data_IF_911892241350
#
_entry.id   IF_911892241350
#
_cell.length_a   1.000
_cell.length_b   1.000
_cell.length_c   1.000
_cell.angle_alpha   90.00
_cell.angle_beta   90.00
_cell.angle_gamma   90.00
#
_symmetry.space_group_name_H-M   'P 1'
#
loop_
_entity.id
_entity.type
_entity.pdbx_description
1 polymer ?
#
# COMPACT_ATOMS: atom_id res chain seq x y z
N UNK A 1 -7.05 0.85 5.16
CA UNK A 1 -7.05 1.10 3.69
C UNK A 1 -5.79 0.50 3.20
N UNK A 2 -5.56 -0.81 2.81
CA UNK A 2 -4.37 -1.42 1.96
C UNK A 2 -3.70 -0.72 0.58
N UNK A 3 -2.66 -0.62 0.51
CA UNK A 3 -2.07 -0.18 -0.84
C UNK A 3 -1.24 -1.26 -1.19
N UNK A 4 -1.19 -2.22 -2.63
CA UNK A 4 -0.58 -2.92 -2.77
C UNK A 4 0.06 -2.95 -4.22
N UNK A 5 1.31 -3.52 -4.64
CA UNK A 5 1.85 -3.57 -5.92
C UNK A 5 2.11 -5.08 -6.39
N UNK A 6 2.54 -5.23 -7.14
CA UNK A 6 3.67 -6.51 -8.02
C UNK A 6 4.77 -6.27 -7.80
N UNK A 7 5.63 -6.88 -7.01
CA UNK A 7 6.71 -7.24 -6.89
C UNK A 7 7.37 -8.52 -7.25
N UNK A 8 6.86 -8.78 -9.09
CA UNK A 8 7.31 -9.89 -9.62
C UNK A 8 7.29 -11.26 -8.99
N UNK A 9 7.30 -12.22 -9.77
CA UNK A 9 7.31 -14.25 -9.02
C UNK A 9 6.13 -13.98 -7.95
N UNK A 10 5.03 -14.04 -8.30
CA UNK A 10 3.51 -13.64 -7.55
C UNK A 10 3.81 -12.92 -6.01
N UNK A 11 5.08 -12.04 -6.20
CA UNK A 11 5.23 -11.80 -4.61
C UNK A 11 4.11 -10.38 -4.68
N UNK A 12 3.77 -9.35 -3.48
CA UNK A 12 3.23 -7.98 -3.44
C UNK A 12 3.95 -7.57 -2.51
N UNK A 13 4.19 -6.32 -2.50
CA UNK A 13 4.79 -5.29 -1.95
C UNK A 13 3.26 -4.52 -1.54
N UNK A 14 3.16 -4.49 0.11
CA UNK A 14 1.75 -4.12 1.01
C UNK A 14 2.03 -3.04 1.68
N UNK A 15 1.35 -1.90 2.26
CA UNK A 15 1.26 -0.99 2.93
C UNK A 15 -0.31 -1.06 3.30
N UNK A 16 -0.42 -0.99 4.84
CA UNK A 16 -1.89 -1.13 5.59
C UNK A 16 -2.04 0.09 6.71
N UNK A 17 -2.45 0.96 6.81
CA UNK A 17 -2.83 2.24 7.03
C UNK A 17 -4.47 2.73 7.69
N UNK A 18 -4.13 3.42 8.69
CA UNK A 18 -5.40 3.60 9.15
C UNK A 18 -5.70 5.49 8.92
N UNK A 19 -6.61 5.88 8.45
CA UNK A 19 -6.53 6.95 8.46
C UNK A 19 -7.47 8.20 9.88
N UNK A 20 -7.20 8.78 10.26
CA UNK A 20 -7.02 9.68 11.28
C UNK A 20 -7.22 11.29 10.90
N UNK A 21 -8.43 11.72 10.13
CA UNK A 21 -8.94 13.08 10.18
C UNK A 21 -7.41 13.13 8.65
N UNK A 22 -6.59 13.79 9.15
CA UNK A 22 -5.43 14.15 7.47
C UNK A 22 -4.54 13.15 8.14
N UNK A 23 -4.41 12.20 9.06
CA UNK A 23 -2.98 11.56 9.37
C UNK A 23 -3.14 10.47 9.03
N UNK A 24 -2.56 9.35 8.82
CA UNK A 24 -2.21 7.92 8.41
C UNK A 24 -1.11 7.49 9.66
N UNK A 25 -1.57 6.52 10.22
CA UNK A 25 -1.29 5.79 11.15
C UNK A 25 -0.59 4.45 10.27
N UNK A 26 0.51 3.94 10.05
CA UNK A 26 1.09 2.86 9.56
C UNK A 26 0.89 1.68 10.41
N UNK A 27 0.13 0.70 10.04
CA UNK A 27 -0.64 -0.42 10.88
C UNK A 27 0.26 -1.44 10.36
N UNK A 28 0.67 -1.92 9.39
CA UNK A 28 1.65 -2.82 8.98
C UNK A 28 2.82 -1.72 7.90
N UNK A 29 3.80 -2.04 8.47
CA UNK A 29 4.88 -1.38 7.51
C UNK A 29 5.34 -1.75 6.40
N UNK A 30 5.58 -0.80 5.53
CA UNK A 30 5.79 -1.69 3.71
C UNK A 30 6.71 -3.15 4.06
N UNK A 31 6.10 -4.09 3.36
CA UNK A 31 6.70 -5.36 3.60
C UNK A 31 6.19 -5.57 2.11
N UNK A 32 7.37 -7.11 1.38
CA UNK A 32 6.78 -7.47 0.18
C UNK A 32 6.45 -9.65 1.19
N UNK A 33 5.33 -9.72 0.12
CA UNK A 33 4.64 -10.84 0.64
C UNK A 33 4.44 -12.07 -0.04
N UNK A 34 4.21 -13.35 -0.28
CA UNK A 34 3.62 -14.42 -1.39
C UNK A 34 2.09 -13.66 -1.59
N UNK A 35 1.17 -13.49 -3.02
CA UNK A 35 0.09 -13.10 -2.88
C UNK A 35 -0.81 -14.06 -2.01
N UNK A 36 -0.13 -15.33 -1.72
CA UNK A 36 -1.27 -16.59 -1.08
C UNK A 36 -1.07 -16.08 0.24
N UNK A 37 -0.63 -15.24 0.78
CA UNK A 37 -0.22 -14.68 2.39
C UNK A 37 -1.24 -13.73 2.08
N UNK A 38 -1.68 -12.72 1.05
CA UNK A 38 -2.71 -11.48 1.37
C UNK A 38 -3.87 -11.52 2.29
N UNK A 39 -4.58 -12.83 2.56
CA UNK A 39 -5.68 -13.00 3.37
C UNK A 39 -5.42 -13.12 4.91
N UNK A 40 -3.93 -13.15 5.27
CA UNK A 40 -3.68 -12.98 6.41
C UNK A 40 -2.86 -11.81 6.98
N UNK A 41 -2.69 -10.95 5.52
CA UNK A 41 -2.46 -9.27 5.75
C UNK A 41 -3.31 -8.33 6.04
N UNK A 42 -4.96 -9.09 5.04
CA UNK A 42 -5.72 -8.46 5.25
C UNK A 42 -6.90 -9.22 5.72
N UNK A 43 -6.72 -9.12 7.49
CA UNK A 43 -7.77 -9.85 8.18
C UNK A 43 -9.06 -8.81 8.22
N UNK A 44 -8.72 -7.54 8.41
CA UNK A 44 -9.85 -6.66 8.76
C UNK A 44 -10.58 -6.10 7.63
N UNK A 45 -11.89 -5.68 7.75
CA UNK A 45 -12.55 -4.77 6.79
C UNK A 45 -11.86 -3.47 6.26
N UNK A 46 -11.22 -3.78 5.16
CA UNK A 46 -10.83 -2.48 4.76
C UNK A 46 -10.79 -2.00 3.17
N UNK A 47 -10.17 -1.16 2.32
CA UNK A 47 -10.16 -0.69 1.14
C UNK A 47 -8.57 -1.22 0.21
N UNK A 48 -8.91 -1.84 -0.58
CA UNK A 48 -7.64 -1.79 -0.99
C UNK A 48 -7.60 -1.08 -2.58
N UNK A 49 -6.09 -0.88 -2.50
CA UNK A 49 -6.33 0.22 -4.09
C UNK A 49 -4.39 -0.72 -4.42
N UNK A 50 -4.56 -0.43 -5.73
CA UNK A 50 -3.01 -0.72 -6.49
C UNK A 50 -2.91 0.36 -7.58
N UNK A 51 -1.84 1.03 -8.29
CA UNK A 51 -1.22 1.24 -9.10
C UNK A 51 -1.86 1.00 -10.59
N UNK A 52 -1.79 -0.18 -10.86
CA UNK A 52 -1.94 -1.24 -11.47
C UNK A 52 -2.86 -2.52 -10.94
N UNK A 53 -4.55 -2.25 -11.62
CA UNK A 53 -5.35 -3.03 -11.30
C UNK A 53 -5.58 -3.74 -12.39
N UNK A 54 -5.13 -3.79 -13.51
CA UNK A 54 -5.32 -4.69 -14.40
C UNK A 54 -4.33 -6.06 -14.63
N UNK A 55 -3.10 -5.51 -13.88
CA UNK A 55 -2.33 -6.91 -13.81
C UNK A 55 -2.37 -7.46 -12.33
N UNK A 56 -2.83 -6.39 -10.78
CA UNK A 56 -2.81 -6.78 -9.86
C UNK A 56 -4.07 -8.00 -9.32
N UNK A 57 -5.24 -7.29 -10.25
CA UNK A 57 -7.12 -8.93 -10.28
C UNK A 57 -6.27 -9.77 -10.79
N UNK A 58 -5.25 -10.04 -11.81
CA UNK A 58 -4.89 -11.72 -12.15
C UNK A 58 -4.56 -12.26 -10.89
N UNK A 59 -3.19 -11.38 -10.48
CA UNK A 59 -2.49 -12.29 -8.90
C UNK A 59 -3.65 -12.71 -8.20
N UNK A 60 -4.58 -11.66 -7.69
CA UNK A 60 -5.58 -11.54 -6.62
C UNK A 60 -6.93 -12.45 -6.97
N UNK A 61 -7.03 -12.85 -8.32
CA UNK A 61 -8.13 -13.38 -8.56
C UNK A 61 -8.67 -14.80 -7.65
N UNK A 62 -7.73 -15.10 -7.59
CA UNK A 62 -7.46 -16.44 -6.56
C UNK A 62 -8.33 -16.73 -5.28
N UNK A 63 -7.58 -15.03 -4.46
CA UNK A 63 -8.08 -15.23 -3.17
C UNK A 63 -9.50 -14.40 -2.62
N UNK A 64 -10.00 -15.50 -1.89
CA UNK A 64 -11.51 -14.67 -1.42
C UNK A 64 -11.57 -13.94 -0.62
N UNK A 65 -11.37 -12.69 -0.36
CA UNK A 65 -11.38 -11.96 0.63
C UNK A 65 -12.84 -11.06 0.88
N UNK A 66 -13.96 -11.39 1.08
CA UNK A 66 -15.23 -11.00 0.91
C UNK A 66 -15.54 -9.44 1.46
N UNK A 67 -14.38 -9.20 2.89
CA UNK A 67 -14.66 -8.13 3.45
C UNK A 67 -13.48 -6.86 3.19
N UNK A 68 -12.42 -7.38 1.63
CA UNK A 68 -11.94 -6.39 1.19
C UNK A 68 -12.78 -5.83 0.18
N UNK A 69 -12.96 -4.37 0.16
CA UNK A 69 -13.40 -3.40 -1.33
C UNK A 69 -12.48 -3.42 -1.96
N UNK A 70 -12.17 -4.09 -2.97
CA UNK A 70 -11.47 -3.19 -4.05
C UNK A 70 -11.74 -2.23 -4.95
N UNK A 71 -11.02 -1.23 -5.32
CA UNK A 71 -10.99 0.05 -6.06
C UNK A 71 -10.79 -1.09 -7.11
N UNK A 72 -11.36 -0.79 -8.12
CA UNK A 72 -10.98 -1.84 -9.30
C UNK A 72 -10.74 -1.11 -10.72
N UNK A 73 -9.68 0.20 -10.06
CA UNK A 73 -8.95 0.93 -11.58
C UNK A 73 -7.81 1.27 -11.07
N UNK A 74 -7.09 1.67 -12.14
CA UNK A 74 -5.33 1.78 -11.67
C UNK A 74 -5.78 3.55 -10.88
N UNK A 75 -5.01 3.98 -9.76
CA UNK A 75 -4.81 4.69 -8.82
C UNK A 75 -3.38 4.76 -8.59
N UNK A 76 -2.61 5.81 -9.63
CA UNK A 76 -1.21 6.28 -9.33
C UNK A 76 -1.23 7.62 -8.34
N UNK A 77 -0.13 7.69 -7.57
CA UNK A 77 -0.56 8.87 -7.18
C UNK A 77 0.39 9.93 -7.89
N UNK A 78 -0.32 10.94 -8.20
CA UNK A 78 0.05 12.28 -8.23
C UNK A 78 0.58 13.06 -7.39
N UNK A 79 1.70 13.77 -8.38
CA UNK A 79 2.61 14.94 -7.94
C UNK A 79 2.11 16.18 -7.07
N UNK A 80 0.99 16.36 -7.46
CA UNK A 80 -0.09 17.42 -6.46
C UNK A 80 -0.62 16.63 -5.49
N UNK A 81 -1.09 15.95 -5.40
CA UNK A 81 -1.46 15.28 -3.94
C UNK A 81 -0.25 14.37 -3.11
N UNK A 82 0.87 13.90 -3.47
CA UNK A 82 2.29 14.15 -3.05
C UNK A 82 2.72 15.11 -2.50
N UNK A 83 2.79 16.64 -2.76
CA UNK A 83 2.91 18.00 -2.56
C UNK A 83 2.41 18.69 -1.29
N UNK A 84 1.17 18.22 -1.25
CA UNK A 84 -0.07 18.77 -0.81
C UNK A 84 -0.32 18.14 0.55
N UNK A 85 0.25 16.99 0.54
CA UNK A 85 0.54 15.71 1.83
C UNK A 85 1.48 16.45 2.29
N UNK A 86 3.03 16.69 1.73
CA UNK A 86 3.85 17.06 1.99
C UNK A 86 4.15 18.43 3.14
N UNK A 87 2.79 19.23 2.47
CA UNK A 87 2.91 20.84 3.29
C UNK A 87 1.98 20.49 4.94
N UNK A 88 0.65 19.75 4.53
CA UNK A 88 0.13 18.92 5.43
C UNK A 88 1.10 18.76 6.80
N UNK A 89 2.26 17.62 6.13
CA UNK A 89 3.17 17.35 7.88
C UNK A 89 4.02 18.11 7.89
N UNK A 90 4.11 19.42 7.01
CA UNK A 90 5.30 20.47 7.61
C UNK A 90 4.57 21.35 8.14
N UNK A 91 3.55 21.68 7.74
CA UNK A 91 2.26 22.52 8.84
C UNK A 91 2.06 22.10 10.33
N UNK A 92 1.94 20.93 10.22
CA UNK A 92 2.01 20.04 12.04
C UNK A 92 3.08 19.75 12.18
N UNK A 93 4.24 20.19 12.13
CA UNK A 93 5.48 19.99 12.30
C UNK A 93 6.19 18.55 12.64
N UNK A 94 5.64 17.72 11.86
CA UNK A 94 5.94 16.77 11.76
C UNK A 94 7.93 16.63 10.87
N UNK A 95 8.45 15.31 11.25
CA UNK A 95 9.42 15.67 11.33
C UNK A 95 9.53 14.92 9.42
N UNK A 96 10.53 15.54 8.52
CA UNK A 96 10.74 14.76 7.19
C UNK A 96 11.22 13.38 7.06
N UNK A 97 10.47 12.56 6.45
CA UNK A 97 11.14 11.13 6.45
C UNK A 97 12.59 11.51 5.71
N UNK A 98 13.68 9.97 5.75
CA UNK A 98 15.18 10.18 5.22
C UNK A 98 14.77 10.31 3.63
N UNK A 99 15.02 11.04 2.66
CA UNK A 99 15.00 11.25 1.24
C UNK A 99 16.23 9.57 0.60
N UNK A 100 16.02 8.09 1.05
CA UNK A 100 16.38 7.27 1.10
C UNK A 100 14.97 6.53 0.17
N UNK A 101 15.38 5.36 -0.88
CA UNK A 101 14.25 4.06 -1.59
C UNK A 101 13.78 3.54 -0.27
N UNK A 102 12.90 3.23 -0.17
CA UNK A 102 12.02 2.04 0.34
C UNK A 102 12.33 0.80 0.59
N UNK A 103 13.50 0.27 0.76
CA UNK A 103 13.97 -1.04 0.22
C UNK A 103 13.22 -1.96 1.29
N UNK A 104 11.94 -2.77 0.22
CA UNK A 104 11.24 -3.76 0.85
C UNK A 104 12.04 -5.15 0.86
N UNK A 105 13.21 -5.43 0.10
CA UNK A 105 13.39 -6.80 0.28
C UNK A 105 14.65 -6.66 1.33
N UNK A 106 15.04 -8.05 1.83
CA UNK A 106 16.98 -7.92 2.85
C UNK A 106 17.64 -7.92 1.05
N UNK A 107 18.54 -7.25 1.79
CA UNK A 107 19.38 -7.10 0.15
C UNK A 107 20.14 -8.53 -0.06
N UNK A 108 19.87 -8.75 -1.31
CA UNK A 108 20.75 -10.33 -2.19
C UNK A 108 22.06 -9.42 -1.85
N UNK A 109 22.44 -10.58 -1.50
CA UNK A 109 24.52 -10.91 -1.02
C UNK A 109 24.80 -11.34 -2.08
#
# INVERSE_FOLDING_TARGET
MAVLGDARRRMLWTGVFRAHGAELEVMKPWTVIQAAELGAVLREPCVAVTPDWLHLSKIVAAETLPHVRWVQEARSPHARDVGRLGLLKLGAGHPSEALTPIYTHPPVG
#
